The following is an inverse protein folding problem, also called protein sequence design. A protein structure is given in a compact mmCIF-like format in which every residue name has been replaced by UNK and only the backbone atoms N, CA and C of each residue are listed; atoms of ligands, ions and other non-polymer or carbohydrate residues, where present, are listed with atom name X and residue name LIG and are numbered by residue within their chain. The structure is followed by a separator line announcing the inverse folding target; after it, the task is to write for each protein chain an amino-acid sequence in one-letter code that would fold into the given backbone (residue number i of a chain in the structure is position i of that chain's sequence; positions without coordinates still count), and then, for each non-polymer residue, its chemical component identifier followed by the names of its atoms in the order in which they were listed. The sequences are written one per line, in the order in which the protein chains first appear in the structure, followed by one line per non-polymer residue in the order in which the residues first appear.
data_IF_821459474683
#
_entry.id   IF_821459474683
#
_cell.length_a   1.000
_cell.length_b   1.000
_cell.length_c   1.000
_cell.angle_alpha   90.00
_cell.angle_beta   90.00
_cell.angle_gamma   90.00
#
_symmetry.space_group_name_H-M   'P 1'
#
loop_
_entity.id
_entity.type
_entity.pdbx_description
1 polymer ?
#
# COMPACT_ATOMS: atom_id res chain seq x y z
N UNK A 1 -9.57 -10.61 5.30
CA UNK A 1 -11.50 -10.46 5.45
C UNK A 1 -12.12 -10.14 4.27
N UNK A 2 -11.49 -8.45 4.01
CA UNK A 2 -11.97 -8.21 2.87
C UNK A 2 -11.77 -8.39 1.43
N UNK A 3 -10.04 -8.93 1.00
CA UNK A 3 -9.81 -9.46 0.20
C UNK A 3 -10.71 -10.82 -0.57
N UNK A 4 -11.39 -11.44 0.60
CA UNK A 4 -12.35 -12.37 0.52
C UNK A 4 -13.36 -12.22 -0.05
N UNK A 5 -13.88 -11.07 0.87
CA UNK A 5 -15.40 -10.52 0.14
C UNK A 5 -14.98 -9.64 -1.11
N UNK A 6 -13.85 -8.98 -1.40
CA UNK A 6 -14.07 -8.67 -2.72
C UNK A 6 -13.99 -9.68 -3.72
N UNK A 7 -13.20 -10.89 -3.45
CA UNK A 7 -12.70 -11.93 -4.43
C UNK A 7 -14.42 -12.76 -4.75
N UNK A 8 -15.46 -12.68 -3.81
CA UNK A 8 -16.76 -13.28 -4.06
C UNK A 8 -17.48 -12.32 -5.06
N UNK A 9 -17.05 -11.00 -4.78
CA UNK A 9 -17.58 -10.22 -6.12
C UNK A 9 -17.35 -10.42 -7.14
N UNK A 10 -16.08 -10.46 -7.13
CA UNK A 10 -15.18 -10.86 -8.84
C UNK A 10 -16.15 -12.13 -9.13
N UNK A 11 -16.34 -13.08 -8.78
CA UNK A 11 -17.13 -14.27 -8.89
C UNK A 11 -18.00 -14.24 -9.46
N UNK A 12 -18.95 -13.63 -8.60
CA UNK A 12 -20.31 -13.16 -9.00
C UNK A 12 -20.27 -12.46 -10.46
N UNK A 13 -19.79 -11.30 -10.83
CA UNK A 13 -19.13 -10.83 -11.94
C UNK A 13 -18.94 -11.34 -13.34
N UNK A 14 -18.27 -12.53 -13.12
CA UNK A 14 -17.64 -13.37 -13.81
C UNK A 14 -18.25 -15.04 -14.13
N UNK A 15 -19.13 -15.17 -12.92
CA UNK A 15 -20.14 -16.27 -13.10
C UNK A 15 -19.88 -17.17 -14.39
N UNK A 16 -19.41 -18.17 -14.80
CA UNK A 16 -19.26 -19.77 -16.03
C UNK A 16 -20.38 -20.35 -16.50
N UNK A 17 -21.74 -19.49 -16.23
CA UNK A 17 -23.08 -19.89 -16.75
C UNK A 17 -22.76 -18.77 -17.91
N UNK A 18 -23.24 -19.92 -19.02
CA UNK A 18 -23.45 -19.13 -20.66
C UNK A 18 -25.10 -18.23 -20.33
N UNK A 19 -24.79 -16.84 -21.14
CA UNK A 19 -25.41 -15.90 -20.85
C UNK A 19 -25.48 -15.29 -19.70
N UNK A 20 -24.57 -15.98 -18.85
CA UNK A 20 -24.57 -15.07 -17.40
C UNK A 20 -24.85 -13.27 -17.51
N UNK A 21 -24.10 -12.96 -18.63
CA UNK A 21 -24.25 -11.83 -18.54
C UNK A 21 -25.63 -10.80 -19.02
N UNK A 22 -26.56 -11.67 -19.92
CA UNK A 22 -27.93 -10.86 -20.51
C UNK A 22 -28.84 -11.74 -19.63
N UNK A 23 -28.38 -12.48 -18.62
CA UNK A 23 -29.20 -12.51 -17.56
C UNK A 23 -29.48 -11.78 -16.55
N UNK A 24 -28.00 -11.00 -15.85
CA UNK A 24 -27.58 -9.76 -14.94
C UNK A 24 -28.49 -8.53 -15.39
N UNK A 25 -27.89 -8.39 -16.51
CA UNK A 25 -29.00 -7.59 -17.44
C UNK A 25 -29.87 -6.92 -17.09
N UNK A 26 -30.85 -8.08 -17.71
CA UNK A 26 -32.35 -8.03 -17.78
C UNK A 26 -32.68 -8.09 -16.12
N UNK A 27 -32.12 -8.63 -15.17
CA UNK A 27 -32.69 -8.01 -14.09
C UNK A 27 -32.05 -6.93 -12.75
N UNK A 28 -30.70 -6.21 -13.10
CA UNK A 28 -29.88 -5.27 -12.40
C UNK A 28 -29.92 -4.15 -13.15
N UNK A 29 -30.06 -4.50 -14.66
CA UNK A 29 -29.56 -3.32 -15.71
C UNK A 29 -28.56 -3.12 -16.05
N UNK A 30 -27.93 -2.65 -17.26
CA UNK A 30 -26.88 -2.84 -18.34
C UNK A 30 -25.46 -2.32 -17.51
N UNK A 31 -25.94 -2.15 -16.26
CA UNK A 31 -24.47 -1.25 -15.38
C UNK A 31 -24.04 -2.24 -14.13
N UNK A 32 -24.80 -3.34 -14.21
CA UNK A 32 -24.91 -4.00 -12.98
C UNK A 32 -23.23 -4.78 -12.74
N UNK A 33 -22.59 -5.15 -13.51
CA UNK A 33 -21.23 -5.61 -13.50
C UNK A 33 -19.94 -4.54 -13.26
N UNK A 34 -20.42 -3.27 -13.85
CA UNK A 34 -19.87 -2.03 -13.32
C UNK A 34 -20.16 -1.85 -11.32
N UNK A 35 -21.43 -1.86 -10.99
CA UNK A 35 -21.59 -2.02 -9.64
C UNK A 35 -21.12 -2.72 -9.02
N UNK A 36 -21.33 -4.35 -9.24
CA UNK A 36 -20.37 -5.66 -8.32
C UNK A 36 -19.47 -5.15 -8.66
N UNK A 37 -18.54 -4.94 -9.51
CA UNK A 37 -17.05 -4.90 -9.13
C UNK A 37 -16.60 -3.86 -8.55
N UNK A 38 -17.41 -2.80 -7.88
CA UNK A 38 -16.95 -1.66 -7.13
C UNK A 38 -16.13 -2.26 -6.03
N UNK A 39 -16.97 -3.39 -4.80
CA UNK A 39 -16.46 -3.74 -3.80
C UNK A 39 -15.20 -4.57 -4.16
N UNK A 40 -15.04 -5.29 -5.11
CA UNK A 40 -13.44 -6.30 -5.80
C UNK A 40 -12.24 -5.02 -6.15
N UNK A 41 -12.85 -3.87 -6.71
CA UNK A 41 -11.47 -3.03 -7.10
C UNK A 41 -11.32 -2.26 -5.69
N UNK A 42 -12.49 -1.57 -4.97
CA UNK A 42 -12.07 -1.14 -3.60
C UNK A 42 -11.34 -1.87 -2.82
N UNK A 43 -11.43 -3.35 -3.42
CA UNK A 43 -10.30 -4.01 -2.06
C UNK A 43 -9.03 -4.39 -2.63
N UNK A 44 -9.24 -4.64 -4.31
CA UNK A 44 -7.57 -5.25 -4.50
C UNK A 44 -7.13 -3.62 -4.57
N UNK A 45 -7.47 -2.46 -5.29
CA UNK A 45 -6.81 -1.40 -6.13
C UNK A 45 -6.33 -0.82 -4.70
N UNK A 46 -6.73 -0.85 -3.62
CA UNK A 46 -5.99 -0.57 -1.99
C UNK A 46 -5.28 -1.48 -1.58
N UNK A 47 -5.12 -2.45 -2.00
CA UNK A 47 -4.95 -3.67 -0.90
C UNK A 47 -3.53 -3.43 -0.27
N UNK A 48 -2.34 -2.32 -0.73
CA UNK A 48 -1.18 -1.76 -0.45
C UNK A 48 -1.50 -0.77 0.78
N UNK A 49 -2.23 0.29 0.65
CA UNK A 49 -2.49 0.84 1.87
C UNK A 49 -3.06 -0.40 3.11
N UNK A 50 -4.12 -1.13 2.87
CA UNK A 50 -4.58 -1.84 3.76
C UNK A 50 -3.37 -2.60 4.64
N UNK A 51 -2.22 -2.99 3.83
CA UNK A 51 -1.15 -4.16 4.23
C UNK A 51 -0.38 -2.90 4.64
N UNK A 52 0.33 -1.49 4.25
CA UNK A 52 0.63 -0.60 5.44
C UNK A 52 0.17 -0.84 6.93
N UNK A 53 -1.06 -0.07 7.10
CA UNK A 53 -1.64 0.09 8.06
C UNK A 53 -1.69 -0.94 8.84
N UNK A 54 -1.94 -1.99 8.41
CA UNK A 54 -2.20 -3.50 8.81
C UNK A 54 -0.76 -3.90 9.68
N UNK A 55 0.17 -4.23 9.16
CA UNK A 55 1.53 -4.28 9.28
C UNK A 55 2.34 -2.96 10.04
N UNK A 56 2.16 -2.08 9.85
CA UNK A 56 2.40 -0.44 11.19
C UNK A 56 1.90 -0.69 12.63
N UNK A 57 0.71 -1.17 12.31
CA UNK A 57 0.02 -1.35 13.30
C UNK A 57 -0.09 -2.68 14.07
N UNK A 58 0.67 -4.13 13.39
CA UNK A 58 0.25 -5.20 14.41
C UNK A 58 1.83 -5.03 14.62
N UNK A 59 2.57 -4.66 13.81
CA UNK A 59 4.25 -4.52 14.44
C UNK A 59 3.91 -3.69 15.89
N UNK A 60 3.68 -2.94 15.81
CA UNK A 60 3.76 -1.50 16.97
C UNK A 60 3.09 -2.41 17.62
N UNK A 61 2.24 -3.28 18.08
CA UNK A 61 1.22 -4.00 19.18
C UNK A 61 2.16 -4.97 19.57
N UNK A 62 2.98 -5.86 18.94
CA UNK A 62 3.77 -6.57 19.68
C UNK A 62 4.94 -5.93 20.51
N UNK A 63 5.24 -5.03 19.49
CA UNK A 63 6.89 -4.17 20.40
C UNK A 63 6.08 -3.02 21.69
N UNK A 64 4.63 -3.22 22.00
CA UNK A 64 4.22 -2.58 22.86
C UNK A 64 3.99 -1.04 23.19
N UNK A 65 4.07 -0.65 22.04
CA UNK A 65 4.20 0.68 21.61
C UNK A 65 2.74 1.29 21.15
N UNK A 66 2.24 2.24 20.61
CA UNK A 66 1.27 3.12 20.30
C UNK A 66 1.09 2.56 18.61
N UNK A 67 -0.03 1.80 18.65
CA UNK A 67 -0.11 1.11 17.47
C UNK A 67 -0.61 1.86 16.05
N UNK A 68 -1.37 2.84 16.90
CA UNK A 68 -2.20 3.54 15.44
C UNK A 68 -1.40 4.77 15.25
N UNK A 69 -0.67 5.14 15.88
CA UNK A 69 0.37 6.01 15.75
C UNK A 69 1.29 5.46 14.82
N UNK A 70 2.09 4.69 14.99
CA UNK A 70 2.69 3.82 14.16
C UNK A 70 2.02 3.36 12.77
N UNK A 71 0.89 2.80 12.50
CA UNK A 71 0.30 3.11 11.12
C UNK A 71 0.03 3.86 10.34
N UNK A 72 -0.15 5.20 11.33
CA UNK A 72 -0.68 6.46 10.89
C UNK A 72 0.51 6.96 10.00
N UNK A 73 1.94 6.87 10.68
CA UNK A 73 3.43 6.86 10.15
C UNK A 73 4.03 6.40 9.03
N UNK A 74 3.99 4.80 9.27
CA UNK A 74 3.67 3.88 8.10
C UNK A 74 3.03 4.45 7.14
N UNK A 75 1.87 4.72 7.00
CA UNK A 75 1.37 5.36 5.93
C UNK A 75 1.55 6.41 5.13
N UNK A 76 1.40 7.69 6.25
CA UNK A 76 2.46 8.67 5.88
C UNK A 76 3.49 8.79 4.84
N UNK A 77 4.86 7.78 5.69
CA UNK A 77 5.72 7.13 4.90
C UNK A 77 5.74 6.47 3.69
N UNK A 78 4.96 5.95 3.20
CA UNK A 78 4.20 5.31 1.69
C UNK A 78 4.06 5.96 0.96
N UNK A 79 3.14 6.98 1.55
CA UNK A 79 2.89 7.99 0.31
C UNK A 79 4.08 9.09 0.46
N UNK A 80 4.98 9.23 1.02
CA UNK A 80 6.30 9.99 0.55
C UNK A 80 6.78 9.77 -0.46
N UNK A 81 7.10 7.94 -0.22
CA UNK A 81 8.10 7.66 -1.30
C UNK A 81 7.30 7.74 -2.68
N UNK A 82 5.39 7.36 -2.56
CA UNK A 82 5.07 7.26 -3.58
C UNK A 82 4.80 8.17 -4.27
N UNK A 83 4.69 8.03 -6.01
CA UNK A 83 4.77 9.58 -6.54
C UNK A 83 2.96 10.04 -6.92
N UNK A 84 2.72 11.42 -6.73
CA UNK A 84 1.24 12.17 -6.63
C UNK A 84 1.00 12.63 -7.98
N UNK A 85 1.70 11.98 -8.92
CA UNK A 85 1.46 12.28 -10.16
C UNK A 85 1.21 11.57 -11.66
N UNK A 86 0.58 11.60 -12.41
CA UNK A 86 0.45 10.57 -13.13
C UNK A 86 0.22 11.22 -15.05
N UNK A 87 1.48 10.24 -15.65
CA UNK A 87 1.28 11.37 -17.08
C UNK A 87 0.24 10.93 -18.01
N UNK A 88 -0.77 11.54 -18.46
CA UNK A 88 -1.97 11.59 -19.34
C UNK A 88 -1.69 11.99 -21.00
N UNK A 89 -1.73 11.37 -21.95
CA UNK A 89 -1.87 11.54 -23.12
C UNK A 89 -3.07 11.41 -23.65
N UNK A 90 -3.62 12.82 -23.69
CA UNK A 90 -5.43 12.71 -24.60
C UNK A 90 -5.32 12.13 -25.98
N UNK A 91 -6.03 11.49 -26.60
CA UNK A 91 -6.45 10.92 -27.72
C UNK A 91 -6.01 11.80 -28.62
N UNK A 92 -5.34 11.52 -29.49
CA UNK A 92 -4.89 12.13 -30.61
C UNK A 92 -4.11 13.49 -30.73
N UNK A 93 -3.41 13.20 -29.51
CA UNK A 93 -2.33 14.81 -29.23
C UNK A 93 -1.13 13.85 -28.98
N UNK A 94 -0.18 14.37 -29.05
CA UNK A 94 1.63 13.50 -28.74
C UNK A 94 1.80 14.55 -27.52
N UNK A 95 1.00 15.80 -26.79
CA UNK A 95 1.34 16.13 -25.68
C UNK A 95 1.01 15.23 -24.74
N UNK A 96 2.01 15.49 -23.73
CA UNK A 96 2.23 14.51 -22.52
C UNK A 96 1.60 15.75 -21.31
N UNK A 97 0.52 15.41 -20.57
CA UNK A 97 0.23 15.99 -19.35
C UNK A 97 0.47 15.94 -18.34
N UNK A 98 1.23 16.69 -16.96
CA UNK A 98 1.49 15.70 -15.68
C UNK A 98 0.23 16.03 -15.18
N UNK A 99 -0.44 15.11 -14.39
CA UNK A 99 -1.70 15.45 -13.78
C UNK A 99 -1.41 14.70 -12.70
N UNK A 100 -1.33 15.74 -11.80
CA UNK A 100 -1.66 15.71 -9.89
C UNK A 100 -2.94 14.23 -9.36
N UNK A 101 -2.18 13.05 -9.45
CA UNK A 101 -3.28 11.68 -9.20
C UNK A 101 -2.38 10.89 -8.18
N UNK A 102 -3.28 10.00 -7.47
CA UNK A 102 -2.32 9.01 -6.75
C UNK A 102 -2.68 7.89 -7.54
N UNK A 103 -1.69 7.39 -8.40
CA UNK A 103 -1.77 6.32 -9.10
C UNK A 103 -2.02 5.03 -8.92
N UNK A 104 -3.21 4.38 -8.96
CA UNK A 104 -3.72 3.21 -8.49
C UNK A 104 -2.90 2.03 -8.25
N UNK A 105 -2.35 2.10 -9.46
CA UNK A 105 -1.20 0.74 -9.62
C UNK A 105 -0.12 0.58 -8.32
N UNK A 106 -0.04 1.51 -7.50
CA UNK A 106 0.98 1.80 -6.92
C UNK A 106 0.59 1.88 -5.62
N UNK A 107 -1.18 1.70 -5.69
CA UNK A 107 -2.04 1.27 -4.14
C UNK A 107 -2.41 0.02 -4.19
N UNK A 108 -2.81 -0.32 -5.24
CA UNK A 108 -2.89 -2.05 -5.94
C UNK A 108 -1.34 -3.06 -5.38
N UNK A 109 -1.41 -4.24 -5.56
CA UNK A 109 -0.69 -5.36 -5.69
C UNK A 109 0.82 -4.82 -5.99
N UNK A 110 0.97 -3.78 -7.22
CA UNK A 110 2.51 -3.13 -7.87
C UNK A 110 3.18 -2.92 -6.53
N UNK A 111 2.53 -1.88 -6.02
CA UNK A 111 2.87 -1.36 -4.70
C UNK A 111 2.94 -2.40 -2.97
N UNK A 112 2.81 -3.34 -3.23
CA UNK A 112 2.64 -4.18 -1.86
C UNK A 112 3.86 -4.51 -1.22
N UNK A 113 5.04 -4.80 -2.30
CA UNK A 113 5.83 -4.64 -2.02
C UNK A 113 6.61 -4.08 -1.39
N UNK A 114 6.84 -2.73 -2.38
CA UNK A 114 7.64 -1.50 -1.05
C UNK A 114 6.52 -0.88 0.08
N UNK A 115 5.34 -0.83 0.03
CA UNK A 115 4.64 -0.87 1.32
C UNK A 115 5.06 -1.17 2.57
N UNK A 116 5.11 -2.74 2.17
CA UNK A 116 5.73 -3.76 3.51
C UNK A 116 6.90 -3.36 4.09
N UNK A 117 7.91 -3.05 3.09
CA UNK A 117 8.78 -2.81 3.80
C UNK A 117 9.35 -1.39 4.16
N UNK A 118 8.61 -0.17 3.70
CA UNK A 118 8.27 0.94 4.30
C UNK A 118 7.80 0.62 5.71
N UNK A 119 6.71 -0.22 5.72
CA UNK A 119 5.84 0.10 7.30
C UNK A 119 6.55 -1.06 7.96
N UNK A 120 7.27 -1.90 7.85
CA UNK A 120 8.55 -2.95 8.57
C UNK A 120 9.65 -1.41 9.19
N UNK A 121 10.10 -0.64 8.10
CA UNK A 121 11.50 -0.32 8.38
C UNK A 121 10.86 1.27 9.18
N UNK A 122 9.89 1.82 8.91
CA UNK A 122 9.10 3.10 9.70
C UNK A 122 8.90 2.62 11.15
N UNK A 123 8.11 1.22 11.55
CA UNK A 123 7.40 0.69 12.73
C UNK A 123 9.14 0.88 13.46
N UNK A 124 9.68 0.12 12.90
CA UNK A 124 11.25 -0.41 13.44
C UNK A 124 11.88 1.26 14.25
N UNK A 125 12.02 1.85 13.23
CA UNK A 125 12.17 3.45 13.61
C UNK A 125 11.50 3.83 14.20
N UNK A 126 10.38 3.78 14.85
CA UNK A 126 9.03 4.60 15.34
C UNK A 126 9.63 3.97 16.92
N UNK A 127 9.60 2.40 17.02
CA UNK A 127 9.50 1.50 18.49
C UNK A 127 11.39 2.32 18.63
N UNK A 128 12.25 2.28 17.94
CA UNK A 128 13.48 2.53 18.21
C UNK A 128 13.83 4.00 19.19
N UNK A 129 13.13 4.51 18.34
CA UNK A 129 12.97 6.47 18.61
C UNK A 129 12.47 6.65 20.06
N UNK A 130 11.07 5.65 20.33
CA UNK A 130 9.88 5.85 21.24
C UNK A 130 11.31 5.17 23.06
N UNK A 131 11.80 4.23 22.74
CA UNK A 131 12.45 3.67 23.57
C UNK A 131 13.82 4.08 23.80
N UNK A 132 14.06 4.95 22.89
CA UNK A 132 15.70 5.83 23.29
C UNK A 132 14.85 6.88 23.83
N UNK A 133 13.56 7.33 24.07
CA UNK A 133 13.70 8.50 25.13
C UNK A 133 12.84 9.32 24.06
N UNK A 134 13.39 9.69 22.35
CA UNK A 134 13.18 10.83 22.26
C UNK A 134 11.86 10.91 21.94
N UNK A 135 11.23 11.57 22.76
CA UNK A 135 9.78 12.33 22.83
C UNK A 135 9.39 13.36 23.66
N UNK A 136 8.35 14.22 23.43
CA UNK A 136 8.07 15.25 24.29
C UNK A 136 7.24 14.51 25.16
N UNK A 137 7.84 14.79 26.62
CA UNK A 137 7.03 14.55 27.62
C UNK A 137 6.46 15.53 28.07
N UNK A 138 4.89 15.38 28.49
CA UNK A 138 3.90 16.11 28.93
C UNK A 138 4.15 16.37 30.51
N UNK A 139 3.40 17.19 30.80
CA UNK A 139 3.05 17.26 32.36
C UNK A 139 2.25 16.62 32.81
N UNK A 140 2.02 16.26 34.05
CA UNK A 140 0.78 15.56 35.44
C UNK A 140 -0.49 16.20 34.86
N UNK A 141 -1.60 15.78 34.43
CA UNK A 141 -3.05 16.01 34.18
C UNK A 141 -3.11 16.32 32.88
N UNK A 142 -2.28 16.00 32.18
CA UNK A 142 -2.95 15.60 30.31
C UNK A 142 -3.76 14.65 29.86
N UNK A 143 -4.61 14.56 29.31
CA UNK A 143 -5.40 13.52 28.70
C UNK A 143 -4.33 12.37 28.20
N UNK A 144 -4.29 11.45 28.60
CA UNK A 144 -3.91 9.95 27.62
C UNK A 144 -3.63 10.58 26.43
N UNK A 145 -4.58 10.41 25.68
CA UNK A 145 -4.90 10.66 23.81
C UNK A 145 -4.37 11.53 23.64
N UNK A 146 -3.64 13.24 24.24
CA UNK A 146 -2.59 14.20 24.10
C UNK A 146 -1.11 13.90 24.11
N UNK A 147 -1.04 13.25 25.08
CA UNK A 147 0.45 12.78 25.60
C UNK A 147 0.65 12.13 24.45
N UNK A 148 -0.21 10.86 24.35
CA UNK A 148 0.83 9.78 23.16
C UNK A 148 0.48 10.76 21.60
N UNK A 149 -0.04 11.74 21.38
CA UNK A 149 0.29 12.36 20.23
C UNK A 149 1.55 13.43 20.51
N UNK A 150 1.49 14.06 20.83
CA UNK A 150 2.64 14.61 21.34
C UNK A 150 4.17 14.02 21.28
N UNK A 151 4.32 12.25 22.20
CA UNK A 151 5.25 11.66 22.40
C UNK A 151 5.37 10.92 21.01
N UNK A 152 4.49 10.83 19.79
CA UNK A 152 4.77 10.38 18.35
C UNK A 152 5.37 11.67 17.43
N UNK A 153 5.63 13.28 17.96
CA UNK A 153 5.46 14.20 17.22
C UNK A 153 7.14 14.18 16.79
N UNK A 154 8.27 13.96 17.54
CA UNK A 154 9.76 13.82 17.37
C UNK A 154 9.84 12.54 16.38
N UNK A 155 9.30 11.58 16.82
CA UNK A 155 9.64 10.63 16.13
C UNK A 155 9.21 9.96 14.78
N UNK A 156 7.80 10.83 14.59
CA UNK A 156 6.85 11.05 13.15
C UNK A 156 8.04 11.91 12.08
N UNK A 157 8.22 13.29 12.91
CA UNK A 157 9.25 14.27 12.22
C UNK A 157 10.26 13.02 11.38
N UNK A 158 11.36 12.34 12.43
CA UNK A 158 12.74 12.27 12.24
C UNK A 158 12.46 10.69 10.63
N UNK A 159 11.06 10.39 11.05
CA UNK A 159 11.04 9.09 10.08
C UNK A 159 10.88 9.88 8.65
N UNK A 160 9.60 10.47 9.11
CA UNK A 160 8.96 11.62 7.84
C UNK A 160 10.79 12.08 6.95
N UNK A 161 11.49 12.79 7.82
CA UNK A 161 12.21 12.95 7.20
C UNK A 161 13.13 12.37 6.65
N UNK A 162 13.37 11.36 7.19
CA UNK A 162 14.18 10.19 6.85
C UNK A 162 13.44 9.30 5.36
N UNK A 163 12.23 9.06 5.25
CA UNK A 163 11.58 8.56 4.10
C UNK A 163 11.83 10.12 2.15
N UNK A 164 11.78 11.17 3.18
CA UNK A 164 11.43 12.21 2.09
C UNK A 164 13.51 12.51 1.52
N UNK A 165 14.02 11.87 2.34
CA UNK A 165 15.05 12.11 2.23
C UNK A 165 16.11 10.89 0.95
N UNK A 166 15.30 9.97 1.78
CA UNK A 166 15.45 8.32 0.58
C UNK A 166 14.76 8.45 -0.66
N UNK A 167 13.96 8.90 -0.93
CA UNK A 167 12.86 8.94 -2.00
C UNK A 167 13.88 10.61 -2.44
N UNK A 168 14.29 11.62 -2.19
CA UNK A 168 15.06 12.65 -3.00
C UNK A 168 16.68 11.77 -3.79
N UNK A 169 16.93 11.21 -3.06
CA UNK A 169 17.77 10.55 -3.75
C UNK A 169 17.87 9.37 -4.55
N UNK A 170 16.62 8.68 -4.69
CA UNK A 170 16.61 7.80 -5.43
C UNK A 170 15.71 8.65 -7.04
N UNK A 171 15.19 10.18 -6.50
CA UNK A 171 15.09 11.06 -7.60
C UNK A 171 16.49 11.66 -8.34
N UNK A 172 17.55 10.96 -7.60
CA UNK A 172 18.81 11.68 -8.17
C UNK A 172 19.00 10.49 -9.46
N UNK A 173 18.72 9.06 -9.17
CA UNK A 173 18.89 8.06 -10.22
C UNK A 173 18.15 8.04 -11.60
N UNK A 174 18.71 7.50 -12.25
CA UNK A 174 17.74 7.30 -13.78
C UNK A 174 16.85 6.35 -13.32
N UNK A 175 16.18 6.28 -12.51
CA UNK A 175 14.89 5.52 -12.17
C UNK A 175 13.96 6.32 -11.47
N UNK A 176 14.02 7.34 -11.34
CA UNK A 176 13.12 8.52 -10.60
C UNK A 176 12.30 8.37 -9.67
N UNK A 177 12.08 7.11 -8.84
CA UNK A 177 11.31 7.06 -7.89
C UNK A 177 11.75 5.49 -6.86
N UNK A 178 11.85 5.81 -5.85
CA UNK A 178 11.67 4.49 -5.18
C UNK A 178 10.91 3.34 -5.85
N UNK A 179 10.09 4.05 -5.69
CA UNK A 179 8.68 2.41 -6.17
C UNK A 179 9.37 1.65 -7.85
N UNK A 180 9.81 2.78 -8.66
CA UNK A 180 10.71 1.79 -9.66
C UNK A 180 11.81 1.66 -9.21
N UNK A 181 12.45 1.58 -8.86
CA UNK A 181 13.61 0.51 -8.38
C UNK A 181 13.57 -0.38 -7.61
N UNK A 182 12.61 -0.30 -6.68
CA UNK A 182 12.32 -1.73 -6.01
C UNK A 182 11.51 -2.62 -7.05
N UNK A 183 10.38 -2.14 -8.02
CA UNK A 183 10.00 -3.00 -8.42
C UNK A 183 10.44 -3.34 -9.68
N UNK A 184 11.48 -2.77 -10.64
CA UNK A 184 12.72 -2.86 -11.28
C UNK A 184 13.48 -4.15 -10.58
N UNK A 185 13.87 -4.10 -9.02
CA UNK A 185 15.33 -4.65 -8.82
C UNK A 185 14.53 -6.00 -8.21
N UNK A 186 13.84 -6.05 -7.36
CA UNK A 186 13.11 -7.03 -6.86
C UNK A 186 11.91 -7.74 -7.38
N UNK A 187 10.90 -6.91 -7.87
CA UNK A 187 9.75 -7.39 -7.97
C UNK A 187 9.43 -8.25 -9.00
N UNK A 188 10.22 -7.25 -10.24
CA UNK A 188 10.50 -8.10 -11.54
C UNK A 188 10.83 -9.22 -11.62
N UNK A 189 12.16 -9.58 -11.13
CA UNK A 189 13.21 -10.62 -11.08
C UNK A 189 12.09 -12.02 -9.67
N UNK A 190 11.61 -11.44 -9.35
CA UNK A 190 10.60 -12.03 -8.55
C UNK A 190 9.52 -13.16 -9.09
N UNK A 191 8.98 -12.34 -9.90
CA UNK A 191 7.49 -12.45 -10.85
C UNK A 191 8.50 -13.22 -12.06
N UNK A 192 9.32 -12.90 -12.56
CA UNK A 192 9.65 -13.66 -13.57
C UNK A 192 10.20 -14.99 -13.14
N UNK A 193 10.42 -15.64 -11.91
CA UNK A 193 11.15 -16.36 -11.46
C UNK A 193 9.91 -17.16 -10.99
N UNK A 194 8.72 -16.39 -10.52
CA UNK A 194 7.33 -17.19 -10.24
C UNK A 194 6.80 -17.87 -11.59
N UNK A 195 6.51 -16.81 -12.56
CA UNK A 195 6.37 -17.48 -13.86
C UNK A 195 6.68 -18.73 -14.29
N UNK A 196 8.05 -19.68 -14.13
CA UNK A 196 8.52 -20.43 -13.93
C UNK A 196 7.39 -21.84 -13.85
N UNK A 197 7.30 -22.80 -14.52
CA UNK A 197 6.92 -24.24 -14.52
C UNK A 197 7.91 -24.97 -12.80
N UNK A 198 9.36 -24.33 -13.36
CA UNK A 198 9.87 -25.16 -11.98
C UNK A 198 9.49 -24.19 -10.75
N UNK A 199 9.20 -23.23 -10.61
CA UNK A 199 8.91 -22.19 -9.41
C UNK A 199 8.04 -22.85 -8.84
N UNK A 200 6.79 -22.54 -9.90
CA UNK A 200 5.61 -23.56 -8.78
C UNK A 200 5.24 -24.42 -8.72
N UNK A 201 6.29 -25.71 -9.41
CA UNK A 201 6.78 -26.98 -8.67
C UNK A 201 7.17 -27.04 -7.30
N UNK A 202 8.13 -25.72 -7.50
CA UNK A 202 8.89 -25.83 -6.07
C UNK A 202 7.89 -24.99 -5.04
N UNK A 203 7.16 -24.08 -5.17
CA UNK A 203 6.00 -23.85 -4.44
C UNK A 203 5.09 -24.34 -4.11
N UNK A 204 4.93 -25.34 -4.55
CA UNK A 204 3.37 -26.71 -4.35
C UNK A 204 4.38 -27.24 -3.29
N UNK A 205 5.68 -27.56 -3.45
CA UNK A 205 6.13 -28.64 -2.39
C UNK A 205 6.69 -27.75 -1.16
N UNK A 206 6.67 -26.61 -1.37
CA UNK A 206 6.92 -25.99 -0.12
C UNK A 206 6.01 -25.91 0.74
N UNK A 207 4.40 -25.59 0.31
CA UNK A 207 3.03 -25.54 0.94
C UNK A 207 2.96 -27.00 1.53
N UNK A 208 2.83 -28.23 0.87
CA UNK A 208 3.04 -29.35 1.01
C UNK A 208 3.68 -29.85 1.98
#
# INVERSE_FOLDING_TARGET
PLLIVGSLFLVLTNFPIPNWNEIMSGILGDDWATMLNKPATASFDIMTILAVCGVGYSLAKQFKVDALQAAIISLVSFFIVTPFSTTFTPEGSTEVYEVGSLPLRWMGSSGLFLGMVVALLSTRMFVALIRKGWTIKMPEGVPPTVVKSFEALIPSFVILTFFMVANWLADLTSYGNLQEILFKFLQMPLLSLGNTLGAMIIAYLFLH
#
